data_IF_817360265954
#
_entry.id   IF_817360265954
#
_cell.length_a   1.000
_cell.length_b   1.000
_cell.length_c   1.000
_cell.angle_alpha   90.00
_cell.angle_beta   90.00
_cell.angle_gamma   90.00
#
_symmetry.space_group_name_H-M   'P 1'
#
loop_
_entity.id
_entity.type
_entity.pdbx_description
1 polymer ?
#
# COMPACT_ATOMS: atom_id res chain seq x y z
N UNK A 1 -12.95 -19.29 -7.91
CA UNK A 1 -12.14 -18.58 -7.03
C UNK A 1 -11.35 -17.02 -7.50
N UNK A 2 -11.46 -16.31 -7.14
CA UNK A 2 -10.62 -14.74 -7.73
C UNK A 2 -9.59 -14.51 -6.70
N UNK A 3 -8.83 -14.49 -6.86
CA UNK A 3 -7.60 -14.12 -6.32
C UNK A 3 -7.23 -12.29 -6.29
N UNK A 4 -6.68 -11.80 -5.49
CA UNK A 4 -6.41 -10.56 -6.09
C UNK A 4 -4.87 -9.87 -5.11
N UNK A 5 -4.08 -9.41 -6.45
CA UNK A 5 -2.52 -9.40 -6.73
C UNK A 5 -2.38 -7.91 -6.09
N UNK A 6 -1.68 -8.09 -5.31
CA UNK A 6 -1.32 -6.58 -4.61
C UNK A 6 0.21 -6.53 -4.86
N UNK A 7 0.76 -5.59 -5.61
CA UNK A 7 1.70 -4.98 -5.66
C UNK A 7 2.12 -3.79 -5.97
N UNK A 8 3.16 -3.48 -4.89
CA UNK A 8 3.98 -2.23 -5.06
C UNK A 8 5.82 -2.32 -5.97
N UNK A 9 5.92 -1.02 -6.79
CA UNK A 9 7.16 -0.81 -7.60
C UNK A 9 7.58 0.75 -6.68
N UNK A 10 8.85 0.38 -6.91
CA UNK A 10 9.17 1.90 -7.07
C UNK A 10 9.23 2.66 -8.48
N UNK A 11 9.67 4.17 -8.48
CA UNK A 11 9.01 5.23 -9.42
C UNK A 11 10.04 4.52 -10.73
N UNK A 12 11.10 3.32 -10.42
CA UNK A 12 12.03 3.02 -11.92
C UNK A 12 11.59 1.63 -12.38
N UNK A 13 9.98 1.52 -11.38
CA UNK A 13 9.37 0.11 -12.41
C UNK A 13 9.97 -1.40 -12.05
N UNK A 14 10.86 -1.04 -10.50
CA UNK A 14 11.00 -2.60 -10.14
C UNK A 14 10.01 -2.99 -9.24
N UNK A 15 9.99 -4.09 -9.09
CA UNK A 15 9.11 -4.45 -7.88
C UNK A 15 9.56 -4.59 -6.58
N UNK A 16 9.54 -3.94 -5.67
CA UNK A 16 9.34 -3.66 -4.51
C UNK A 16 8.70 -5.11 -3.52
N UNK A 17 7.38 -4.78 -3.71
CA UNK A 17 6.79 -6.26 -2.62
C UNK A 17 5.81 -6.76 -3.44
N UNK A 18 5.23 -7.64 -3.42
CA UNK A 18 4.12 -8.61 -4.13
C UNK A 18 3.69 -9.91 -3.73
N UNK A 19 2.11 -9.64 -3.10
CA UNK A 19 1.39 -10.81 -2.40
C UNK A 19 -0.08 -11.20 -2.88
N UNK A 20 -0.60 -12.59 -3.32
CA UNK A 20 -1.38 -12.80 -3.50
C UNK A 20 -2.40 -12.98 -2.67
N UNK A 21 -3.57 -12.28 -2.18
CA UNK A 21 -4.83 -12.71 -1.27
C UNK A 21 -5.99 -13.32 -2.20
N UNK A 22 -6.32 -14.09 -1.07
CA UNK A 22 -8.00 -14.85 -1.76
C UNK A 22 -8.92 -13.61 -1.16
N UNK A 23 -9.16 -12.25 -0.90
CA UNK A 23 -10.05 -11.44 -0.59
C UNK A 23 -8.76 -9.64 -0.19
N UNK A 24 -9.70 -9.07 -1.02
CA UNK A 24 -9.30 -7.35 -0.88
C UNK A 24 -10.17 -6.74 0.03
N UNK A 25 -9.10 -6.05 1.11
CA UNK A 25 -10.19 -5.57 2.27
C UNK A 25 -8.99 -4.49 2.78
N UNK A 26 -9.66 -3.54 3.25
CA UNK A 26 -9.07 -2.45 3.73
C UNK A 26 -7.82 -2.74 4.98
N UNK A 27 -8.14 -3.56 5.63
CA UNK A 27 -7.33 -4.77 6.66
C UNK A 27 -6.12 -4.76 6.33
N UNK A 28 -6.31 -6.04 4.86
CA UNK A 28 -5.55 -6.31 4.05
C UNK A 28 -4.34 -5.93 3.32
N UNK A 29 -5.47 -4.50 3.09
CA UNK A 29 -4.29 -3.54 2.46
C UNK A 29 -3.17 -2.55 3.09
N UNK A 30 -3.88 -2.48 4.26
CA UNK A 30 -2.86 -1.81 5.22
C UNK A 30 -1.85 -2.63 5.82
N UNK A 31 -2.09 -3.96 6.29
CA UNK A 31 -0.83 -4.60 6.14
C UNK A 31 -0.07 -4.77 5.08
N UNK A 32 -0.74 -4.92 4.10
CA UNK A 32 0.54 -5.17 2.84
C UNK A 32 1.47 -3.59 2.43
N UNK A 33 0.55 -2.92 3.09
CA UNK A 33 1.46 -0.97 3.02
C UNK A 33 2.36 -1.00 3.88
N UNK A 34 2.17 -1.45 5.37
CA UNK A 34 2.84 -1.78 6.50
C UNK A 34 3.97 -2.14 5.94
N UNK A 35 4.08 -3.37 5.18
CA UNK A 35 5.06 -4.80 5.20
C UNK A 35 6.28 -4.08 4.07
N UNK A 36 5.32 -3.53 3.14
CA UNK A 36 5.80 -2.54 2.24
C UNK A 36 6.71 -1.08 2.30
N UNK A 37 6.55 -0.57 3.46
CA UNK A 37 6.95 0.73 3.62
C UNK A 37 8.34 0.17 4.40
N UNK A 38 7.69 -1.15 5.48
CA UNK A 38 9.25 -2.21 6.38
C UNK A 38 10.08 -2.05 5.68
N UNK A 39 10.12 -3.09 4.35
CA UNK A 39 10.88 -3.54 3.52
C UNK A 39 11.32 -2.71 2.85
N UNK A 40 11.11 -1.32 2.37
CA UNK A 40 11.44 -0.31 2.01
C UNK A 40 12.91 0.62 3.09
N UNK A 41 12.03 0.44 4.41
CA UNK A 41 13.10 1.67 5.00
C UNK A 41 12.36 2.53 5.83
N UNK A 42 11.45 3.23 4.46
CA UNK A 42 10.94 4.56 4.64
C UNK A 42 9.69 4.57 3.89
N UNK A 43 8.86 5.57 4.36
CA UNK A 43 7.90 6.06 4.00
C UNK A 43 7.72 6.62 2.26
N UNK A 44 7.24 6.19 1.29
CA UNK A 44 7.94 7.07 0.02
C UNK A 44 7.12 8.58 0.14
N UNK A 45 7.48 9.44 -0.53
CA UNK A 45 7.59 10.56 -0.94
C UNK A 45 5.91 10.82 -1.72
N UNK A 46 5.91 9.54 -2.76
CA UNK A 46 4.55 9.47 -3.41
C UNK A 46 4.09 8.00 -3.85
N UNK A 47 3.17 8.09 -2.91
CA UNK A 47 2.01 6.66 -3.06
C UNK A 47 0.96 6.70 -4.22
N UNK A 48 1.20 6.03 -5.28
CA UNK A 48 0.43 6.02 -6.90
C UNK A 48 -0.24 4.80 -6.14
N UNK A 49 -1.46 4.65 -6.18
CA UNK A 49 -2.64 4.09 -5.32
C UNK A 49 -3.31 3.50 -7.27
N UNK A 50 -3.99 2.04 -6.98
CA UNK A 50 -5.02 1.80 -7.71
C UNK A 50 -6.37 1.95 -7.85
N UNK A 51 -7.46 2.24 -8.61
CA UNK A 51 -8.58 2.53 -8.37
C UNK A 51 -9.90 1.67 -7.02
N UNK A 52 -8.94 1.20 -6.42
CA UNK A 52 -9.67 0.24 -5.78
C UNK A 52 -10.16 1.52 -4.73
N UNK A 53 -11.43 1.40 -4.07
CA UNK A 53 -12.02 2.18 -2.78
C UNK A 53 -10.79 1.58 -1.39
N UNK A 54 -10.40 0.28 -1.12
CA UNK A 54 -9.74 -0.40 -0.13
C UNK A 54 -8.45 0.11 0.02
N UNK A 55 -8.06 0.56 -1.33
CA UNK A 55 -6.42 1.10 -1.14
C UNK A 55 -6.53 2.67 -0.75
N UNK A 56 -7.78 3.57 -0.92
CA UNK A 56 -7.98 4.64 -0.77
C UNK A 56 -8.24 5.03 0.73
N UNK A 57 -9.00 3.70 1.42
CA UNK A 57 -9.37 3.61 2.93
C UNK A 57 -8.13 3.14 3.45
N UNK A 58 -7.45 2.52 3.17
CA UNK A 58 -5.85 2.24 3.80
C UNK A 58 -5.60 3.20 4.46
N UNK A 59 -4.88 3.96 3.16
CA UNK A 59 -4.44 5.23 2.69
C UNK A 59 -4.56 6.31 4.20
N UNK A 60 -6.02 6.33 4.34
CA UNK A 60 -6.77 7.26 4.68
C UNK A 60 -6.57 7.16 6.97
N UNK A 61 -6.61 5.68 6.83
CA UNK A 61 -6.43 5.54 7.84
C UNK A 61 -5.06 5.43 8.53
N UNK A 62 -4.13 5.35 7.71
CA UNK A 62 -2.83 4.77 7.76
C UNK A 62 -1.84 6.45 8.32
N UNK A 63 -2.55 7.20 7.48
CA UNK A 63 -2.36 8.71 7.82
C UNK A 63 -3.16 9.41 8.72
N UNK A 64 -4.15 9.13 9.28
CA UNK A 64 -4.78 9.35 10.84
C UNK A 64 -4.10 8.61 11.82
N UNK A 65 -3.24 7.35 11.58
CA UNK A 65 -2.37 7.01 12.67
C UNK A 65 -0.91 7.06 12.28
N UNK A 66 -0.90 7.60 11.65
CA UNK A 66 0.85 8.53 11.72
C UNK A 66 1.81 7.57 11.10
N UNK A 67 1.41 6.37 10.54
CA UNK A 67 2.05 4.84 9.93
C UNK A 67 2.60 5.50 8.49
N UNK A 68 2.15 6.49 8.23
CA UNK A 68 2.38 7.05 6.65
C UNK A 68 2.48 8.88 7.05
N UNK A 69 3.94 8.69 6.37
CA UNK A 69 4.20 10.44 7.09
C UNK A 69 3.26 11.21 6.22
N UNK A 70 3.16 12.52 7.19
CA UNK A 70 1.94 13.38 6.72
C UNK A 70 2.40 14.03 5.28
N UNK A 71 3.95 13.87 4.88
CA UNK A 71 4.50 14.69 3.33
C UNK A 71 4.30 13.18 2.66
N UNK A 72 3.48 12.31 2.73
CA UNK A 72 3.76 11.23 1.73
C UNK A 72 2.00 11.54 0.62
N UNK A 73 2.48 12.16 -0.16
CA UNK A 73 1.43 13.04 -1.25
C UNK A 73 0.35 11.45 -1.91
N UNK A 74 -1.07 11.42 -2.31
CA UNK A 74 -1.17 10.34 -2.70
C UNK A 74 -1.87 10.61 -3.62
#
# INVERSE_FOLDING_TARGET
MSVDLYRAADGAGQIANLILRARRNVTATEAFFGKTIGHLGQSPEILTLDEHAASHRAVHHMTADSTLTENTKV
#
